data_IF_401017400403
#
_entry.id   IF_401017400403
#
_cell.length_a   1.000
_cell.length_b   1.000
_cell.length_c   1.000
_cell.angle_alpha   90.00
_cell.angle_beta   90.00
_cell.angle_gamma   90.00
#
_symmetry.space_group_name_H-M   'P 1'
#
loop_
_entity.id
_entity.type
_entity.pdbx_description
1 polymer ?
#
# COMPACT_ATOMS: atom_id res chain seq x y z
N UNK A 1 13.50 22.75 14.78
CA UNK A 1 14.22 21.19 13.75
C UNK A 1 13.68 20.08 13.22
N UNK A 2 12.43 19.83 13.98
CA UNK A 2 11.17 19.33 13.31
C UNK A 2 10.62 19.58 12.08
N UNK A 3 10.31 21.14 11.89
CA UNK A 3 9.89 21.84 10.90
C UNK A 3 10.83 21.84 9.49
N UNK A 4 12.00 22.32 10.22
CA UNK A 4 13.33 21.79 8.52
C UNK A 4 13.18 20.31 7.96
N UNK A 5 12.87 19.56 8.75
CA UNK A 5 12.60 18.32 8.41
C UNK A 5 11.80 17.97 7.45
N UNK A 6 10.64 18.25 7.82
CA UNK A 6 9.18 18.27 7.03
C UNK A 6 9.62 19.38 5.62
N UNK A 7 9.96 20.53 5.80
CA UNK A 7 10.30 20.39 4.89
C UNK A 7 11.61 20.35 3.39
N UNK A 8 12.42 19.92 4.43
CA UNK A 8 13.37 18.83 3.29
C UNK A 8 12.75 17.52 2.91
N UNK A 9 11.89 17.29 3.74
CA UNK A 9 10.96 15.93 3.26
C UNK A 9 10.16 16.53 1.98
N UNK A 10 9.42 17.45 2.32
CA UNK A 10 8.87 17.95 1.08
C UNK A 10 9.06 18.51 -0.42
N UNK A 11 10.08 19.11 -0.12
CA UNK A 11 11.14 19.90 -1.26
C UNK A 11 11.65 18.31 -2.28
N UNK A 12 11.55 17.18 -1.01
CA UNK A 12 12.27 16.32 -1.98
C UNK A 12 11.48 15.15 -2.89
N UNK A 13 10.29 15.25 -1.93
CA UNK A 13 9.15 14.88 -3.12
C UNK A 13 8.89 15.50 -3.87
N UNK A 14 8.21 16.73 -3.90
CA UNK A 14 8.57 17.93 -5.18
C UNK A 14 9.34 17.36 -6.32
N UNK A 15 10.68 17.52 -5.85
CA UNK A 15 11.27 16.78 -7.13
C UNK A 15 11.71 15.42 -7.29
N UNK A 16 11.02 14.25 -6.81
CA UNK A 16 10.51 13.30 -6.98
C UNK A 16 9.57 12.82 -8.13
N UNK A 17 8.46 13.80 -7.68
CA UNK A 17 7.43 13.83 -8.52
C UNK A 17 7.67 14.72 -9.77
N UNK A 18 8.39 15.59 -9.64
CA UNK A 18 8.52 16.68 -11.09
C UNK A 18 9.16 15.63 -11.72
N UNK A 19 10.34 14.96 -11.20
CA UNK A 19 11.28 14.00 -12.95
C UNK A 19 10.40 13.11 -13.09
N UNK A 20 9.27 12.50 -12.42
CA UNK A 20 8.88 11.07 -12.55
C UNK A 20 9.04 9.95 -12.28
N UNK A 21 10.36 10.28 -11.39
CA UNK A 21 11.09 8.94 -10.52
C UNK A 21 9.98 8.46 -9.47
N UNK A 22 9.00 9.35 -9.02
CA UNK A 22 8.18 8.75 -8.31
C UNK A 22 7.26 7.69 -8.46
N UNK A 23 6.82 7.65 -9.80
CA UNK A 23 6.14 6.95 -10.33
C UNK A 23 6.93 5.74 -11.08
N UNK A 24 7.79 5.79 -11.67
CA UNK A 24 9.20 4.88 -12.06
C UNK A 24 9.70 3.69 -10.87
N UNK A 25 9.34 4.41 -9.55
CA UNK A 25 9.81 4.04 -8.24
C UNK A 25 8.54 3.02 -7.63
N UNK A 26 7.45 3.63 -7.98
CA UNK A 26 5.70 2.55 -7.74
C UNK A 26 5.59 1.64 -8.38
N UNK A 27 6.45 1.77 -9.94
CA UNK A 27 6.15 0.69 -10.82
C UNK A 27 6.49 -0.39 -10.64
N UNK A 28 8.12 -0.07 -10.45
CA UNK A 28 9.34 -0.73 -9.51
C UNK A 28 8.73 -1.57 -8.20
N UNK A 29 8.41 -1.31 -7.64
CA UNK A 29 7.67 -1.66 -6.34
C UNK A 29 6.54 -2.68 -6.50
N UNK A 30 5.53 -1.79 -7.74
CA UNK A 30 4.54 -3.17 -7.62
C UNK A 30 4.94 -4.29 -8.47
N UNK A 31 5.80 -4.00 -9.30
CA UNK A 31 6.29 -5.08 -10.66
C UNK A 31 7.07 -6.18 -9.52
N UNK A 32 7.65 -5.49 -8.14
CA UNK A 32 8.45 -6.71 -6.99
C UNK A 32 8.35 -7.13 -6.60
N UNK A 33 6.57 -6.70 -6.12
CA UNK A 33 5.19 -7.39 -4.90
C UNK A 33 4.65 -8.32 -5.70
N UNK A 34 4.79 -8.07 -7.40
CA UNK A 34 3.68 -9.13 -8.47
C UNK A 34 4.84 -10.52 -8.29
N UNK A 35 6.27 -9.70 -8.45
CA UNK A 35 7.14 -11.34 -8.22
C UNK A 35 6.93 -12.07 -7.35
N UNK A 36 6.94 -11.47 -6.04
CA UNK A 36 6.94 -12.85 -4.93
C UNK A 36 5.46 -12.97 -4.68
N UNK A 37 5.07 -13.03 -5.38
CA UNK A 37 3.42 -13.07 -5.38
C UNK A 37 2.86 -12.54 -4.31
N UNK A 38 3.11 -11.47 -3.22
CA UNK A 38 2.32 -10.89 -2.15
C UNK A 38 1.08 -10.21 -2.95
N UNK A 39 0.61 -9.87 -4.37
CA UNK A 39 -0.51 -9.67 -4.66
C UNK A 39 -1.78 -11.17 -4.13
N UNK A 40 -1.29 -12.21 -4.43
CA UNK A 40 -1.94 -13.13 -4.31
C UNK A 40 -2.44 -13.90 -3.20
N UNK A 41 -1.04 -13.65 -2.44
CA UNK A 41 -1.38 -13.72 -0.87
C UNK A 41 -1.92 -12.87 -0.09
N UNK A 42 -2.29 -11.35 -0.62
CA UNK A 42 -3.18 -10.60 -0.25
C UNK A 42 -4.58 -10.58 -0.44
N UNK A 43 -4.99 -11.59 -1.54
CA UNK A 43 -6.04 -11.74 -2.25
C UNK A 43 -6.85 -12.70 -1.58
N UNK A 44 -5.54 -13.72 -1.03
CA UNK A 44 -5.85 -15.20 -0.53
C UNK A 44 -6.75 -14.90 1.07
N UNK A 45 -5.79 -13.98 1.64
CA UNK A 45 -5.94 -13.64 3.11
C UNK A 45 -7.19 -12.89 3.01
N UNK A 46 -7.31 -11.93 2.14
CA UNK A 46 -9.21 -11.13 1.93
C UNK A 46 -9.95 -12.17 1.64
N UNK A 47 -10.30 -13.43 1.06
CA UNK A 47 -11.01 -13.92 0.84
C UNK A 47 -10.99 -14.72 2.15
N UNK A 48 -10.40 -15.04 2.56
CA UNK A 48 -10.56 -15.68 3.88
C UNK A 48 -11.02 -14.94 5.29
N UNK A 49 -10.44 -13.72 5.49
CA UNK A 49 -11.81 -12.70 6.41
C UNK A 49 -12.94 -12.42 5.81
N UNK A 50 -13.29 -12.56 4.45
CA UNK A 50 -14.60 -12.66 3.82
C UNK A 50 -15.67 -13.97 4.18
N UNK A 51 -14.87 -14.66 4.33
CA UNK A 51 -15.26 -16.09 4.59
C UNK A 51 -15.40 -16.23 6.04
N UNK A 52 -14.66 -15.84 6.85
CA UNK A 52 -14.77 -15.93 8.30
C UNK A 52 -16.11 -15.39 8.96
N UNK A 53 -16.28 -14.00 8.33
CA UNK A 53 -16.77 -12.81 8.76
C UNK A 53 -18.75 -13.03 7.92
N UNK A 54 -18.34 -13.30 7.02
CA UNK A 54 -19.57 -13.20 5.94
C UNK A 54 -19.43 -12.08 5.19
N UNK A 55 -20.00 -12.26 3.82
CA UNK A 55 -19.52 -11.18 2.88
C UNK A 55 -20.89 -10.12 3.47
N UNK A 56 -22.08 -10.50 3.90
CA UNK A 56 -22.92 -9.29 4.10
C UNK A 56 -22.82 -8.74 5.77
N UNK A 57 -21.42 -9.21 6.15
CA UNK A 57 -21.28 -8.58 7.52
C UNK A 57 -20.17 -7.80 7.86
N UNK A 58 -19.47 -7.19 6.58
CA UNK A 58 -18.48 -6.99 6.37
C UNK A 58 -18.41 -5.72 5.40
N UNK A 59 -18.10 -4.35 5.31
CA UNK A 59 -17.28 -3.61 4.50
C UNK A 59 -16.25 -3.53 3.88
N UNK A 60 -16.16 -2.48 2.74
CA UNK A 60 -14.45 -2.59 1.89
C UNK A 60 -13.68 -2.05 3.16
N UNK A 61 -14.09 -1.05 3.81
CA UNK A 61 -13.43 -0.23 4.76
C UNK A 61 -12.76 -0.60 5.92
N UNK A 62 -13.79 -1.58 6.68
CA UNK A 62 -13.37 -2.96 7.38
C UNK A 62 -12.33 -4.04 7.21
N UNK A 63 -12.63 -4.41 5.99
CA UNK A 63 -11.64 -4.89 5.39
C UNK A 63 -10.48 -4.15 5.15
N UNK A 64 -10.43 -3.60 4.44
CA UNK A 64 -9.23 -2.50 4.49
C UNK A 64 -8.40 -2.26 5.48
N UNK A 65 -9.12 -2.42 6.48
CA UNK A 65 -8.21 -1.93 8.25
C UNK A 65 -7.84 -3.19 8.26
N UNK A 66 -8.22 -4.30 8.39
CA UNK A 66 -8.11 -5.73 8.67
C UNK A 66 -6.46 -6.26 7.96
N UNK A 67 -6.69 -6.13 6.83
CA UNK A 67 -6.17 -6.49 6.35
C UNK A 67 -4.34 -5.46 5.80
N UNK A 68 -4.76 -4.35 6.58
CA UNK A 68 -3.48 -3.24 5.99
C UNK A 68 -2.43 -3.84 6.86
N UNK A 69 -2.49 -3.82 8.34
CA UNK A 69 -1.59 -4.65 8.79
C UNK A 69 -0.49 -5.65 8.27
N UNK A 70 -1.36 -6.75 7.87
CA UNK A 70 -0.78 -7.83 6.76
C UNK A 70 0.50 -7.66 5.76
N UNK A 71 -1.01 -6.03 5.16
CA UNK A 71 0.04 -5.92 3.49
C UNK A 71 1.11 -5.11 3.58
N UNK A 72 1.67 -3.83 4.84
CA UNK A 72 3.17 -3.11 5.58
C UNK A 72 3.98 -3.69 5.60
#
# INVERSE_FOLDING_TARGET
MADRNAQIRASLNAKLIESGERERMKQLLRQRLMEYGWRDQMKSYCKDIVKQKGLENITVDELVQEITPKGR
#
